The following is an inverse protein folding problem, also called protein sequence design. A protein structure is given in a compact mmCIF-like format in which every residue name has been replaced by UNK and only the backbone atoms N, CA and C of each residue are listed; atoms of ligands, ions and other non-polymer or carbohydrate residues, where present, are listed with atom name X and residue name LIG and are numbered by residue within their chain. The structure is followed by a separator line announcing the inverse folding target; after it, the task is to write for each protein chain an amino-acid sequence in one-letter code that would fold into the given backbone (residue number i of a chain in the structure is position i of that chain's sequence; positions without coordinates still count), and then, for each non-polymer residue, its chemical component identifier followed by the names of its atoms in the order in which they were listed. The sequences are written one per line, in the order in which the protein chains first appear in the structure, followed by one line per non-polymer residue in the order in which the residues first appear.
data_IF_835997901330
#
_entry.id   IF_835997901330
#
_cell.length_a   1.000
_cell.length_b   1.000
_cell.length_c   1.000
_cell.angle_alpha   90.00
_cell.angle_beta   90.00
_cell.angle_gamma   90.00
#
_symmetry.space_group_name_H-M   'P 1'
#
loop_
_entity.id
_entity.type
_entity.pdbx_description
1 polymer ?
#
# COMPACT_ATOMS: atom_id res chain seq x y z
N UNK A 1 -2.56 -4.66 -25.01
CA UNK A 1 -1.59 -4.69 -24.85
C UNK A 1 -1.27 -3.08 -23.91
N UNK A 2 -1.66 -2.63 -23.84
CA UNK A 2 -1.73 -0.61 -22.88
C UNK A 2 -1.45 -1.07 -21.42
N UNK A 3 -2.61 -2.41 -20.70
CA UNK A 3 -2.62 -2.47 -19.72
C UNK A 3 -1.78 -2.54 -19.12
N UNK A 4 -0.63 -3.16 -19.36
CA UNK A 4 0.47 -3.87 -18.70
C UNK A 4 1.53 -2.73 -18.02
N UNK A 5 1.65 -1.45 -19.21
CA UNK A 5 2.47 -0.14 -18.98
C UNK A 5 1.63 0.42 -17.41
N UNK A 6 0.31 0.67 -17.81
CA UNK A 6 -0.50 1.50 -17.47
C UNK A 6 -0.39 0.60 -15.53
N UNK A 7 -0.68 -0.04 -15.55
CA UNK A 7 -0.26 -1.01 -14.06
C UNK A 7 1.13 -1.13 -13.76
N UNK A 8 1.92 -1.26 -14.62
CA UNK A 8 3.26 -1.01 -14.19
C UNK A 8 3.56 0.24 -13.49
N UNK A 9 2.97 1.53 -13.80
CA UNK A 9 3.23 2.50 -13.79
C UNK A 9 2.42 3.08 -12.25
N UNK A 10 1.44 2.56 -12.18
CA UNK A 10 0.75 2.51 -10.78
C UNK A 10 1.39 1.73 -9.59
N UNK A 11 1.69 0.60 -10.33
CA UNK A 11 3.16 0.20 -9.14
C UNK A 11 4.22 0.71 -8.70
N UNK A 12 4.65 1.52 -9.65
CA UNK A 12 5.55 2.54 -9.53
C UNK A 12 5.25 3.70 -8.16
N UNK A 13 4.28 4.17 -8.67
CA UNK A 13 3.38 5.78 -8.20
C UNK A 13 3.20 5.15 -6.27
N UNK A 14 2.61 3.93 -6.98
CA UNK A 14 2.33 2.85 -5.04
C UNK A 14 3.85 3.27 -4.51
N UNK A 15 4.63 2.43 -4.58
CA UNK A 15 5.88 2.22 -4.25
C UNK A 15 6.61 3.25 -3.47
N UNK A 16 6.53 4.35 -4.41
CA UNK A 16 6.96 6.20 -4.29
C UNK A 16 6.13 6.32 -3.13
N UNK A 17 4.81 6.53 -3.14
CA UNK A 17 4.30 6.95 -2.21
C UNK A 17 4.31 5.90 -0.64
N UNK A 18 4.65 4.27 -0.66
CA UNK A 18 4.53 3.97 0.32
C UNK A 18 6.35 4.34 0.97
N UNK A 19 7.11 4.17 0.38
CA UNK A 19 8.40 5.15 0.46
C UNK A 19 8.67 6.18 1.33
N UNK A 20 7.34 7.32 0.81
CA UNK A 20 7.24 8.56 1.30
C UNK A 20 6.67 8.33 2.54
N UNK A 21 5.50 7.44 2.98
CA UNK A 21 5.49 7.13 4.51
C UNK A 21 6.34 6.79 5.00
N UNK A 22 7.05 5.78 5.10
CA UNK A 22 8.29 5.31 5.67
C UNK A 22 9.63 6.59 6.36
N UNK A 23 9.92 7.29 4.63
CA UNK A 23 10.94 7.90 4.58
C UNK A 23 10.19 9.16 6.46
N UNK A 24 11.14 9.30 7.40
CA UNK A 24 11.26 9.68 8.84
C UNK A 24 9.45 9.49 9.04
N UNK A 25 8.96 7.77 9.23
CA UNK A 25 7.85 7.64 9.56
C UNK A 25 7.96 6.36 9.92
N UNK A 26 7.12 5.31 10.70
CA UNK A 26 6.72 4.27 11.07
C UNK A 26 5.51 3.21 9.93
N UNK A 27 5.98 2.08 10.04
CA UNK A 27 5.46 1.11 9.28
C UNK A 27 4.54 0.11 10.31
N UNK A 28 3.58 -0.47 10.41
CA UNK A 28 3.54 -1.65 11.45
C UNK A 28 2.17 -2.23 10.78
N UNK A 29 1.98 -3.56 10.97
CA UNK A 29 1.31 -4.32 10.30
C UNK A 29 -0.30 -4.70 11.34
N UNK A 30 -1.47 -4.68 11.08
CA UNK A 30 -2.72 -5.08 12.41
C UNK A 30 -3.06 -6.52 11.80
N UNK A 31 -3.11 -6.95 10.82
CA UNK A 31 -3.18 -8.34 10.11
C UNK A 31 -2.80 -8.78 8.83
N UNK A 32 -3.25 -9.52 8.17
CA UNK A 32 -2.64 -9.79 7.15
C UNK A 32 -3.60 -9.34 5.77
N UNK A 33 -3.43 -8.21 5.42
CA UNK A 33 -3.65 -7.49 4.77
C UNK A 33 -3.99 -5.97 4.56
N UNK A 34 -3.42 -5.52 5.92
CA UNK A 34 -3.34 -4.08 6.41
C UNK A 34 -1.92 -3.95 6.47
N UNK A 35 -1.42 -3.05 6.38
CA UNK A 35 -0.66 -1.79 6.57
C UNK A 35 -1.23 -0.84 7.49
N UNK A 36 -0.37 -0.43 8.23
CA UNK A 36 -0.57 0.99 8.92
C UNK A 36 0.77 1.97 9.18
N UNK A 37 1.04 3.16 9.11
CA UNK A 37 2.09 3.77 8.48
C UNK A 37 1.67 5.06 9.59
N UNK A 38 2.51 5.92 9.64
CA UNK A 38 2.32 7.17 10.52
C UNK A 38 3.48 7.77 9.65
N UNK A 39 3.38 9.10 9.27
CA UNK A 39 4.56 9.91 8.68
C UNK A 39 4.95 10.85 8.74
N UNK A 40 6.02 11.43 8.67
CA UNK A 40 6.97 12.23 9.45
C UNK A 40 6.08 13.53 9.78
N UNK A 41 5.13 13.80 9.19
CA UNK A 41 3.90 14.95 9.65
C UNK A 41 3.07 14.13 10.91
N UNK A 42 3.06 12.82 11.38
CA UNK A 42 2.61 12.12 12.58
C UNK A 42 0.83 11.94 11.93
N UNK A 43 0.39 12.05 10.61
CA UNK A 43 -0.78 11.49 9.95
C UNK A 43 -0.53 10.18 10.08
N UNK A 44 -1.49 9.66 10.18
CA UNK A 44 -1.71 8.12 10.65
C UNK A 44 -2.56 7.67 9.35
N UNK A 45 -1.96 6.10 8.72
CA UNK A 45 -2.65 6.21 7.18
C UNK A 45 -2.25 4.36 7.09
N UNK A 46 -3.74 3.95 6.64
CA UNK A 46 -4.08 2.62 6.73
C UNK A 46 -4.28 2.25 5.07
N UNK A 47 -3.39 1.44 4.76
CA UNK A 47 -3.20 1.33 3.34
C UNK A 47 -3.78 -0.81 3.15
N UNK A 48 -4.85 -0.98 2.91
CA UNK A 48 -5.69 -2.02 2.47
C UNK A 48 -6.40 -2.50 1.03
N UNK A 49 -6.15 -3.64 1.74
CA UNK A 49 -7.29 -3.95 0.39
C UNK A 49 -8.79 -3.61 0.37
N UNK A 50 -9.25 -3.31 -0.53
CA UNK A 50 -10.97 -2.65 -0.68
C UNK A 50 -11.29 -3.28 -1.97
N UNK A 51 -13.17 -3.38 -2.22
CA UNK A 51 -13.73 -3.59 -3.50
C UNK A 51 -14.75 -2.51 -3.21
N UNK A 52 -14.35 -1.35 -4.44
CA UNK A 52 -15.11 -0.23 -4.69
C UNK A 52 -16.31 -0.69 -5.74
N UNK A 53 -17.12 0.01 -5.41
CA UNK A 53 -18.62 -0.47 -6.69
C UNK A 53 -18.28 0.26 -7.97
N UNK A 54 -17.05 1.40 -8.40
CA UNK A 54 -16.83 2.41 -9.02
C UNK A 54 -15.43 1.70 -10.08
N UNK A 55 -14.62 1.11 -8.97
CA UNK A 55 -13.26 0.85 -9.40
C UNK A 55 -12.77 -0.83 -9.67
N UNK A 56 -13.86 -1.60 -8.84
CA UNK A 56 -13.32 -2.80 -8.26
C UNK A 56 -12.17 -2.95 -7.57
N UNK A 57 -11.34 -4.02 -7.55
CA UNK A 57 -10.62 -4.45 -6.36
C UNK A 57 -9.25 -3.68 -6.60
N UNK A 58 -9.19 -2.43 -5.35
CA UNK A 58 -7.86 -1.38 -5.44
C UNK A 58 -7.63 -1.65 -3.97
N UNK A 59 -6.08 -0.95 -4.10
CA UNK A 59 -5.20 -0.83 -3.09
C UNK A 59 -5.82 0.83 -2.33
N UNK A 60 -6.49 0.54 -1.09
CA UNK A 60 -6.97 2.06 -0.80
C UNK A 60 -6.04 2.78 0.41
N UNK A 61 -5.58 3.64 0.23
CA UNK A 61 -5.01 4.64 1.60
C UNK A 61 -6.26 5.61 2.00
N UNK A 62 -6.27 5.17 3.54
CA UNK A 62 -7.17 5.94 4.01
C UNK A 62 -6.55 6.80 5.44
N UNK A 63 -6.49 8.00 5.70
CA UNK A 63 -6.01 8.56 6.96
C UNK A 63 -6.87 8.65 7.65
N UNK A 64 -6.50 8.79 9.02
CA UNK A 64 -7.27 8.37 10.41
C UNK A 64 -7.46 9.86 10.66
N UNK A 65 -8.46 10.16 10.26
CA UNK A 65 -9.13 11.57 10.17
C UNK A 65 -10.19 12.16 9.45
N UNK A 66 -10.49 10.68 8.12
CA UNK A 66 -11.96 11.10 7.02
C UNK A 66 -11.20 12.37 6.09
N UNK A 67 -11.62 12.07 5.02
CA UNK A 67 -11.05 12.97 4.03
C UNK A 67 -11.36 12.26 2.32
N UNK A 68 -9.98 13.07 1.98
CA UNK A 68 -9.78 11.81 0.60
C UNK A 68 -9.47 10.81 0.74
N UNK A 69 -9.71 9.83 0.13
CA UNK A 69 -9.35 8.42 0.40
C UNK A 69 -8.44 8.36 -0.76
N UNK A 70 -7.11 8.31 -1.29
CA UNK A 70 -6.79 7.61 -2.69
C UNK A 70 -6.85 6.33 -3.01
N UNK A 71 -6.94 6.02 -4.04
CA UNK A 71 -6.60 4.95 -4.70
C UNK A 71 -4.99 4.74 -5.21
N UNK A 72 -4.36 3.90 -4.69
CA UNK A 72 -2.82 3.48 -4.71
C UNK A 72 -2.90 2.71 -6.41
N UNK A 73 -3.09 1.60 -5.97
CA UNK A 73 -3.36 1.26 -7.32
C UNK A 73 -4.62 0.05 -7.70
N UNK A 74 -5.09 -0.22 -8.89
CA UNK A 74 -5.76 -1.60 -8.97
C UNK A 74 -4.84 -2.99 -8.49
N UNK A 75 -6.14 -4.03 -7.59
CA UNK A 75 -5.29 -4.84 -7.32
C UNK A 75 -5.97 -6.09 -6.62
N UNK A 76 -5.94 -7.03 -7.25
CA UNK A 76 -6.77 -8.39 -6.57
C UNK A 76 -6.48 -8.91 -5.23
N UNK A 77 -5.09 -8.44 -4.80
CA UNK A 77 -4.51 -9.20 -3.60
C UNK A 77 -3.81 -8.38 -2.64
N UNK A 78 -4.14 -7.97 -1.77
CA UNK A 78 -2.58 -7.80 -0.75
C UNK A 78 -2.48 -8.67 0.11
N UNK A 79 -1.27 -9.04 0.42
CA UNK A 79 -0.70 -10.01 1.32
C UNK A 79 0.53 -9.20 2.56
N UNK A 80 0.81 -9.12 3.51
CA UNK A 80 1.72 -8.13 4.68
C UNK A 80 1.77 -9.12 5.37
N UNK A 81 3.19 -9.07 5.73
CA UNK A 81 3.77 -10.10 7.02
C UNK A 81 5.16 -8.89 7.58
N UNK A 82 4.55 -9.18 8.83
CA UNK A 82 5.74 -7.81 9.48
C UNK A 82 6.56 -8.66 9.94
N UNK A 83 7.83 -8.26 9.34
CA UNK A 83 9.34 -8.65 9.54
C UNK A 83 10.13 -8.43 10.89
N UNK A 84 9.79 -7.69 11.60
CA UNK A 84 10.82 -6.85 12.62
C UNK A 84 9.89 -5.55 13.10
N UNK A 85 10.42 -5.11 14.62
CA UNK A 85 9.53 -3.45 14.40
C UNK A 85 10.21 -2.85 13.29
N UNK A 86 9.28 -1.47 12.88
CA UNK A 86 9.10 -0.97 11.98
C UNK A 86 9.35 -1.70 10.68
N UNK A 87 9.29 -2.71 10.56
CA UNK A 87 9.87 -3.26 9.13
C UNK A 87 8.68 -4.32 9.00
N UNK A 88 7.86 -4.48 7.29
CA UNK A 88 7.26 -5.40 6.85
C UNK A 88 7.81 -5.81 5.41
N UNK A 89 7.19 -7.12 5.27
CA UNK A 89 7.21 -7.54 3.95
C UNK A 89 5.45 -7.63 3.49
N UNK A 90 5.39 -7.16 2.12
CA UNK A 90 3.97 -6.81 0.99
C UNK A 90 4.40 -7.79 -0.07
N UNK A 91 3.39 -8.38 -0.29
CA UNK A 91 3.04 -9.07 -1.69
C UNK A 91 0.91 -8.46 -2.30
N UNK A 92 1.58 -7.63 -3.86
CA UNK A 92 0.24 -7.16 -4.39
C UNK A 92 0.78 -8.57 -5.40
N UNK A 93 -0.96 -8.76 -5.45
CA UNK A 93 -1.25 -9.78 -7.07
C UNK A 93 -1.98 -8.64 -7.68
N UNK A 94 -1.70 -8.57 -8.94
CA UNK A 94 -2.58 -7.56 -10.14
C UNK A 94 -3.71 -8.21 -10.50
N UNK A 95 -4.88 -7.66 -11.31
CA UNK A 95 -5.88 -8.49 -11.46
C UNK A 95 -5.17 -9.34 -12.98
N UNK A 96 -4.30 -9.04 -13.78
CA UNK A 96 -3.88 -10.13 -14.33
C UNK A 96 -2.97 -11.15 -14.25
N UNK A 97 -2.87 -11.09 -12.82
CA UNK A 97 -2.32 -12.51 -11.81
C UNK A 97 -0.60 -12.08 -11.68
N UNK A 98 -0.24 -10.88 -12.02
CA UNK A 98 0.97 -10.45 -11.80
C UNK A 98 1.54 -10.16 -10.27
N UNK A 99 2.65 -10.48 -9.34
CA UNK A 99 2.87 -10.25 -8.34
C UNK A 99 3.99 -9.40 -8.20
N UNK A 100 4.01 -8.54 -7.33
CA UNK A 100 4.83 -7.28 -6.66
C UNK A 100 5.11 -8.01 -5.44
N UNK A 101 6.62 -8.12 -5.28
CA UNK A 101 6.95 -7.95 -3.63
C UNK A 101 8.00 -7.33 -2.97
N UNK A 102 7.81 -6.81 -1.87
CA UNK A 102 8.21 -5.44 -1.36
C UNK A 102 9.01 -5.74 -0.14
N UNK A 103 9.71 -4.96 0.80
CA UNK A 103 9.83 -4.50 2.24
C UNK A 103 10.05 -3.40 2.67
N UNK A 104 9.18 -2.90 3.35
CA UNK A 104 8.87 -1.52 3.52
C UNK A 104 9.81 -1.78 5.51
N UNK A 105 10.80 -0.87 5.22
CA UNK A 105 11.23 -0.48 6.65
C UNK A 105 11.57 0.89 7.00
N UNK A 106 10.71 1.59 7.96
CA UNK A 106 10.65 2.75 8.55
C UNK A 106 12.15 3.55 9.08
N UNK A 107 12.47 4.67 9.13
CA UNK A 107 13.35 5.19 9.28
C UNK A 107 13.40 5.72 11.01
N UNK A 108 13.31 4.79 12.17
CA UNK A 108 13.07 5.58 13.58
C UNK A 108 13.79 6.63 13.57
#
# INVERSE_FOLDING_TARGET
MATKDEEMVELQAMQRRLESYCAGGSVTTTDTGTMVFVDHQQVQHKVYQYHSQANGNILRDEGIGGGYVPILMHARKLLVSGLAPNTCAYKVTMDDGLTFRGVLNGDE
#
